data_IF_837828092996
#
_entry.id   IF_837828092996
#
_cell.length_a   1.000
_cell.length_b   1.000
_cell.length_c   1.000
_cell.angle_alpha   90.00
_cell.angle_beta   90.00
_cell.angle_gamma   90.00
#
_symmetry.space_group_name_H-M   'P 1'
#
loop_
_entity.id
_entity.type
_entity.pdbx_description
1 polymer ?
#
# COMPACT_ATOMS: atom_id res chain seq x y z
N UNK A 1 -6.98 15.11 11.41
CA UNK A 1 -7.09 13.77 11.02
C UNK A 1 -7.44 13.94 9.38
N UNK A 2 -6.31 12.79 8.96
CA UNK A 2 -5.72 12.72 7.52
C UNK A 2 -7.14 12.46 6.64
N UNK A 3 -7.38 13.17 5.52
CA UNK A 3 -8.37 12.57 4.82
C UNK A 3 -8.04 10.90 4.44
N UNK A 4 -6.57 10.58 3.90
CA UNK A 4 -5.99 9.59 3.71
C UNK A 4 -6.31 8.14 5.11
N UNK A 5 -6.13 8.66 6.31
CA UNK A 5 -6.22 7.38 7.00
C UNK A 5 -7.85 7.33 7.39
N UNK A 6 -8.94 8.27 6.79
CA UNK A 6 -10.40 7.92 7.29
C UNK A 6 -10.88 7.10 5.85
N UNK A 7 -10.14 7.05 4.63
CA UNK A 7 -10.09 6.02 3.69
C UNK A 7 -9.85 4.33 4.06
N UNK A 8 -8.69 4.51 4.14
CA UNK A 8 -7.91 3.33 4.97
C UNK A 8 -9.09 2.40 5.65
N UNK A 9 -9.19 3.39 6.59
CA UNK A 9 -10.01 3.21 7.84
C UNK A 9 -11.41 2.71 7.65
N UNK A 10 -12.28 3.65 5.88
CA UNK A 10 -13.27 3.32 5.47
C UNK A 10 -13.80 1.74 5.13
N UNK A 11 -12.51 1.36 4.30
CA UNK A 11 -12.41 0.43 3.55
C UNK A 11 -12.19 -1.08 4.42
N UNK A 12 -11.39 -0.69 5.65
CA UNK A 12 -11.20 -1.52 6.46
C UNK A 12 -12.88 -1.80 7.20
N UNK A 13 -13.65 -0.78 7.33
CA UNK A 13 -14.97 -1.54 8.25
C UNK A 13 -16.01 -1.95 7.43
N UNK A 14 -15.88 -1.67 5.69
CA UNK A 14 -16.72 -2.00 4.63
C UNK A 14 -16.37 -3.78 4.54
N UNK A 15 -14.64 -3.98 4.91
CA UNK A 15 -14.57 -5.67 4.60
C UNK A 15 -15.07 -6.06 5.89
N UNK A 16 -14.97 -5.17 7.15
CA UNK A 16 -15.11 -6.04 8.22
C UNK A 16 -16.54 -6.55 8.13
N UNK A 17 -17.39 -5.38 8.10
CA UNK A 17 -18.93 -5.38 7.86
C UNK A 17 -19.07 -6.83 7.34
N UNK A 18 -18.64 -7.33 5.52
CA UNK A 18 -19.10 -8.42 4.75
C UNK A 18 -18.83 -9.39 5.30
N UNK A 19 -17.58 -9.67 6.27
CA UNK A 19 -16.97 -10.69 6.79
C UNK A 19 -18.22 -11.22 7.96
N UNK A 20 -18.33 -10.18 8.65
CA UNK A 20 -19.28 -10.40 10.07
C UNK A 20 -20.93 -11.15 9.06
N UNK A 21 -21.29 -10.11 7.49
CA UNK A 21 -22.32 -10.61 7.19
C UNK A 21 -21.74 -12.23 6.70
N UNK A 22 -21.29 -12.96 6.52
CA UNK A 22 -20.47 -14.28 5.59
C UNK A 22 -20.70 -14.94 6.77
N UNK A 23 -19.64 -14.42 8.12
CA UNK A 23 -20.13 -15.28 9.32
C UNK A 23 -21.31 -15.58 10.23
N UNK A 24 -22.36 -14.93 9.89
CA UNK A 24 -23.59 -15.16 10.09
C UNK A 24 -24.28 -15.98 9.89
N UNK A 25 -24.44 -15.84 8.29
CA UNK A 25 -24.98 -16.68 7.58
C UNK A 25 -24.17 -18.02 7.58
N UNK A 26 -22.97 -18.10 7.49
CA UNK A 26 -22.39 -19.23 7.89
C UNK A 26 -23.17 -20.09 8.87
N UNK A 27 -23.49 -19.30 10.15
CA UNK A 27 -23.84 -20.13 11.27
C UNK A 27 -25.41 -20.72 10.84
N UNK A 28 -25.91 -19.45 10.36
CA UNK A 28 -27.56 -20.25 9.35
C UNK A 28 -27.60 -21.16 9.12
N UNK A 29 -26.64 -21.52 8.30
CA UNK A 29 -26.61 -22.86 7.14
C UNK A 29 -25.94 -23.97 8.03
N UNK A 30 -25.48 -23.85 9.35
CA UNK A 30 -24.93 -25.01 9.73
C UNK A 30 -25.71 -25.10 10.20
N UNK A 31 -25.51 -27.16 9.61
CA UNK A 31 -26.48 -28.31 10.07
C UNK A 31 -27.71 -28.38 9.32
N UNK A 32 -28.00 -27.26 8.30
CA UNK A 32 -28.90 -26.60 7.43
C UNK A 32 -28.55 -27.14 6.04
N UNK A 33 -27.55 -26.53 5.08
CA UNK A 33 -27.09 -26.64 3.94
C UNK A 33 -25.47 -27.06 4.03
N UNK A 34 -25.10 -27.95 4.05
CA UNK A 34 -23.43 -28.11 4.03
C UNK A 34 -22.89 -27.40 2.93
N UNK A 35 -23.55 -26.99 1.87
CA UNK A 35 -22.98 -26.80 0.28
C UNK A 35 -23.04 -25.34 0.45
N UNK A 36 -23.99 -24.67 0.69
CA UNK A 36 -24.21 -23.37 1.11
C UNK A 36 -23.14 -22.92 2.26
N UNK A 37 -23.02 -23.71 2.86
CA UNK A 37 -22.05 -23.03 4.08
C UNK A 37 -20.54 -23.14 3.40
N UNK A 38 -20.20 -24.19 3.30
CA UNK A 38 -19.00 -24.14 2.31
C UNK A 38 -18.61 -23.02 1.04
N UNK A 39 -19.74 -22.59 0.52
CA UNK A 39 -19.78 -21.55 -0.51
C UNK A 39 -19.77 -20.02 0.25
N UNK A 40 -20.15 -19.82 1.39
CA UNK A 40 -19.52 -18.68 2.40
C UNK A 40 -18.42 -18.68 2.93
N UNK A 41 -18.14 -19.59 3.28
CA UNK A 41 -16.56 -19.88 3.59
C UNK A 41 -15.53 -19.20 2.67
N UNK A 42 -15.64 -19.79 1.27
CA UNK A 42 -14.84 -19.82 0.13
C UNK A 42 -15.20 -17.62 0.03
N UNK A 43 -16.07 -17.35 0.05
CA UNK A 43 -16.34 -16.09 -0.05
C UNK A 43 -15.47 -15.07 0.84
N UNK A 44 -15.72 -15.70 2.39
CA UNK A 44 -15.05 -15.17 3.78
C UNK A 44 -13.13 -14.99 3.48
N UNK A 45 -12.75 -16.33 2.78
CA UNK A 45 -11.52 -16.40 2.59
C UNK A 45 -11.18 -15.39 1.28
N UNK A 46 -11.57 -15.40 0.45
CA UNK A 46 -11.92 -14.28 -0.66
C UNK A 46 -11.66 -12.79 -0.57
N UNK A 47 -12.63 -12.49 0.66
CA UNK A 47 -12.61 -11.33 0.69
C UNK A 47 -11.05 -10.80 2.01
N UNK A 48 -10.84 -11.95 2.83
CA UNK A 48 -9.81 -11.52 3.62
C UNK A 48 -8.43 -11.72 2.84
N UNK A 49 -8.70 -12.20 1.60
CA UNK A 49 -7.32 -11.75 0.70
C UNK A 49 -7.85 -10.67 -0.27
N UNK A 50 -8.90 -9.62 -0.76
CA UNK A 50 -8.87 -8.58 -0.97
C UNK A 50 -8.21 -7.41 -0.03
N UNK A 51 -6.43 -7.32 -0.75
CA UNK A 51 -6.03 -6.30 -0.57
C UNK A 51 -6.00 -5.13 -0.96
N UNK A 52 -5.70 -3.92 -0.16
CA UNK A 52 -5.51 -2.68 -0.82
C UNK A 52 -5.00 -2.51 -2.09
N UNK A 53 -5.17 -1.53 -3.18
CA UNK A 53 -5.01 -1.46 -4.51
C UNK A 53 -3.46 -1.29 -3.86
N UNK A 54 -2.78 -1.18 -5.34
CA UNK A 54 -1.02 -0.50 -5.25
C UNK A 54 -1.15 0.96 -4.55
N UNK A 55 -1.77 1.57 -4.88
CA UNK A 55 -1.51 3.05 -4.88
C UNK A 55 -2.11 3.57 -3.22
N UNK A 56 -3.04 2.24 -2.63
CA UNK A 56 -3.19 2.77 -1.39
C UNK A 56 -2.38 1.96 -0.44
N UNK A 57 -1.62 1.14 -1.21
CA UNK A 57 -0.46 0.70 -0.28
C UNK A 57 0.50 1.11 -0.28
N UNK A 58 0.86 2.10 -1.18
CA UNK A 58 2.00 3.02 -1.39
C UNK A 58 1.80 4.22 -0.26
N UNK A 59 0.23 4.52 -0.31
CA UNK A 59 -0.35 5.45 0.33
C UNK A 59 0.09 5.34 2.44
N UNK A 60 -0.22 3.66 2.19
CA UNK A 60 0.16 3.13 3.86
C UNK A 60 1.51 3.72 4.12
N UNK A 61 2.45 2.85 3.37
CA UNK A 61 4.03 2.97 3.48
C UNK A 61 4.35 4.30 3.81
N UNK A 62 3.53 5.42 2.59
CA UNK A 62 4.01 6.83 3.43
C UNK A 62 3.78 7.15 4.82
N UNK A 63 2.75 6.91 4.93
CA UNK A 63 2.34 7.52 6.90
C UNK A 63 3.19 6.47 7.58
N UNK A 64 3.30 5.05 7.22
CA UNK A 64 4.04 4.25 7.95
C UNK A 64 5.39 4.66 8.14
N UNK A 65 6.18 5.01 6.92
CA UNK A 65 7.43 5.39 7.25
C UNK A 65 7.65 6.73 6.62
N UNK A 66 7.38 7.40 7.04
CA UNK A 66 7.44 9.21 7.15
C UNK A 66 8.36 9.82 7.46
N UNK A 67 9.16 9.28 8.56
CA UNK A 67 10.47 9.91 8.83
C UNK A 67 11.52 9.43 7.32
N UNK A 68 11.37 8.28 7.69
CA UNK A 68 12.33 7.93 6.58
C UNK A 68 12.53 8.50 5.15
N UNK A 69 10.94 8.74 4.38
CA UNK A 69 10.44 9.24 3.52
C UNK A 69 11.01 10.25 3.25
N UNK A 70 10.80 11.57 4.24
CA UNK A 70 11.00 12.94 4.66
C UNK A 70 12.55 12.90 4.30
N UNK A 71 13.25 11.94 4.94
CA UNK A 71 14.79 12.46 5.03
C UNK A 71 15.24 12.07 3.53
N UNK A 72 14.55 11.01 2.89
CA UNK A 72 14.89 10.83 1.24
C UNK A 72 14.99 12.07 0.07
N UNK A 73 13.88 12.34 0.74
CA UNK A 73 13.02 13.12 -0.16
C UNK A 73 13.83 14.92 -0.26
N UNK A 74 14.04 15.02 0.60
CA UNK A 74 15.31 16.08 1.24
C UNK A 74 16.46 16.48 0.40
N UNK A 75 16.95 14.75 0.02
CA UNK A 75 18.03 14.13 -0.72
C UNK A 75 18.06 14.59 -1.87
N UNK A 76 16.84 14.08 -2.29
CA UNK A 76 16.79 13.91 -3.69
C UNK A 76 16.14 15.23 -4.77
N UNK A 77 15.89 16.15 -3.83
CA UNK A 77 15.00 17.29 -3.94
C UNK A 77 16.00 18.35 -4.71
N UNK A 78 16.64 18.15 -4.85
CA UNK A 78 18.09 18.91 -5.29
C UNK A 78 18.15 18.05 -7.12
N UNK A 79 17.70 16.75 -7.21
CA UNK A 79 18.28 16.31 -8.30
C UNK A 79 17.18 16.20 -9.01
N UNK A 80 15.67 16.06 -8.37
CA UNK A 80 14.64 15.83 -9.17
C UNK A 80 13.48 17.16 -9.32
N UNK A 81 12.41 17.37 -10.11
CA UNK A 81 11.84 18.52 -10.42
C UNK A 81 10.54 18.19 -10.13
N UNK A 82 10.01 18.34 -9.59
CA UNK A 82 8.66 18.16 -9.04
C UNK A 82 7.87 19.29 -8.39
N UNK A 83 6.46 19.63 -8.77
CA UNK A 83 6.04 20.09 -7.62
C UNK A 83 5.20 19.29 -6.38
N UNK A 84 4.59 19.99 -5.53
CA UNK A 84 3.85 19.52 -4.28
C UNK A 84 3.06 18.97 -4.54
N UNK A 85 2.24 19.00 -5.53
CA UNK A 85 0.99 18.39 -6.39
C UNK A 85 1.02 17.19 -6.55
N UNK A 86 2.28 17.47 -7.49
CA UNK A 86 2.74 16.22 -8.07
C UNK A 86 2.93 15.19 -7.00
N UNK A 87 3.75 15.60 -6.19
CA UNK A 87 4.13 14.91 -5.23
C UNK A 87 2.84 14.42 -4.10
N UNK A 88 1.84 15.36 -3.89
CA UNK A 88 0.55 14.84 -3.41
C UNK A 88 -0.19 13.36 -4.15
N UNK A 89 -0.12 13.75 -5.60
CA UNK A 89 -0.63 12.28 -5.97
C UNK A 89 0.76 11.32 -6.21
N UNK A 90 1.57 11.34 -5.89
CA UNK A 90 3.06 10.60 -6.37
C UNK A 90 2.18 8.74 -5.97
N UNK A 91 1.27 8.05 -5.40
CA UNK A 91 0.82 7.38 -5.16
C UNK A 91 0.31 6.86 -5.83
N UNK A 92 -1.22 7.69 -6.57
CA UNK A 92 -1.54 7.54 -7.88
C UNK A 92 -1.03 7.08 -9.32
N UNK A 93 -0.31 8.23 -9.67
CA UNK A 93 1.07 8.42 -10.21
C UNK A 93 1.70 7.03 -10.66
N UNK A 94 2.15 6.53 -9.21
CA UNK A 94 3.04 5.51 -9.25
C UNK A 94 2.64 3.91 -9.80
N UNK A 95 1.21 3.93 -9.46
CA UNK A 95 0.04 2.99 -9.73
C UNK A 95 -0.20 3.04 -11.28
N UNK A 96 -0.36 3.81 -11.55
CA UNK A 96 -1.04 4.45 -13.20
C UNK A 96 -0.06 4.09 -13.98
N UNK A 97 1.21 4.36 -13.69
CA UNK A 97 2.31 3.66 -14.33
C UNK A 97 3.00 2.62 -14.25
N UNK A 98 2.80 2.07 -13.09
CA UNK A 98 3.43 0.26 -13.07
C UNK A 98 2.39 -0.36 -14.25
N UNK A 99 1.12 -0.32 -14.77
CA UNK A 99 0.14 -0.77 -15.20
C UNK A 99 0.63 -0.43 -16.83
N UNK A 100 0.85 1.14 -16.64
CA UNK A 100 1.57 1.21 -18.59
C UNK A 100 3.22 0.81 -18.96
N UNK A 101 3.54 0.27 -17.76
CA UNK A 101 4.99 -0.66 -17.73
C UNK A 101 4.58 -1.96 -18.56
N UNK A 102 3.63 -2.24 -17.95
CA UNK A 102 3.32 -3.97 -18.11
C UNK A 102 2.72 -3.85 -19.49
N UNK A 103 2.23 -3.18 -19.73
CA UNK A 103 1.66 -2.48 -21.51
C UNK A 103 2.72 -2.00 -22.20
N UNK A 104 3.92 -2.31 -22.17
CA UNK A 104 5.24 -1.83 -23.01
C UNK A 104 5.35 -0.34 -23.79
N UNK A 105 4.67 0.86 -22.89
CA UNK A 105 5.04 2.02 -23.60
C UNK A 105 5.66 3.07 -22.23
N UNK A 106 6.80 2.68 -23.10
CA UNK A 106 7.75 3.49 -21.83
C UNK A 106 7.69 5.07 -22.38
N UNK A 107 7.42 5.92 -23.08
CA UNK A 107 7.15 7.05 -22.73
C UNK A 107 6.22 7.97 -21.79
N UNK A 108 6.62 9.25 -21.96
CA UNK A 108 6.41 10.15 -20.63
C UNK A 108 6.76 9.80 -19.40
N UNK A 109 8.05 9.26 -19.21
CA UNK A 109 8.82 8.76 -17.84
C UNK A 109 9.14 10.71 -17.17
N UNK A 110 8.77 10.98 -16.62
CA UNK A 110 9.22 12.56 -15.43
C UNK A 110 10.05 11.58 -13.97
N UNK A 111 10.29 13.19 -13.46
CA UNK A 111 11.11 13.08 -12.23
C UNK A 111 10.45 12.34 -11.31
N UNK A 112 9.03 12.77 -10.97
CA UNK A 112 8.16 12.23 -10.17
C UNK A 112 8.05 10.71 -10.58
N UNK A 113 7.97 10.29 -11.31
CA UNK A 113 7.73 8.46 -11.38
C UNK A 113 9.19 7.96 -11.17
N UNK A 114 10.24 8.41 -11.12
CA UNK A 114 11.49 8.24 -10.45
C UNK A 114 11.50 8.50 -9.23
N UNK A 115 11.04 9.44 -8.38
CA UNK A 115 10.57 9.23 -6.84
C UNK A 115 10.17 8.91 -6.42
N UNK A 116 8.73 8.46 -7.21
CA UNK A 116 8.02 7.46 -7.14
C UNK A 116 7.98 5.67 -6.79
N UNK A 117 9.29 5.36 -7.79
CA UNK A 117 9.93 3.77 -8.08
C UNK A 117 11.10 3.96 -6.70
N UNK A 118 11.67 4.63 -6.84
CA UNK A 118 13.04 5.54 -5.81
C UNK A 118 11.99 5.25 -4.31
N UNK A 119 11.05 5.66 -3.93
CA UNK A 119 10.51 5.21 -2.47
C UNK A 119 9.72 4.54 -2.24
N UNK A 120 9.19 3.42 -3.69
CA UNK A 120 8.48 2.17 -3.61
C UNK A 120 10.09 0.95 -3.10
N UNK A 121 10.98 1.51 -3.57
CA UNK A 121 12.29 1.01 -2.89
C UNK A 121 12.83 0.86 -1.36
N UNK A 122 12.74 2.23 -1.34
CA UNK A 122 12.42 2.36 -0.03
C UNK A 122 11.62 1.60 1.55
N UNK A 123 10.80 2.24 0.53
CA UNK A 123 9.54 1.44 1.77
C UNK A 123 9.78 -0.37 1.49
N UNK A 124 9.98 -0.86 0.22
CA UNK A 124 10.67 -2.63 0.79
C UNK A 124 11.74 -2.65 1.68
N UNK A 125 12.63 -2.05 1.50
CA UNK A 125 13.89 -2.16 2.45
C UNK A 125 13.77 -2.07 4.04
N UNK A 126 12.87 -0.85 4.06
CA UNK A 126 12.59 -0.07 5.51
C UNK A 126 11.35 -1.75 6.12
N UNK A 127 9.85 -2.05 5.09
CA UNK A 127 10.00 -3.50 5.44
C UNK A 127 10.49 -4.47 5.68
N UNK A 128 11.47 -4.56 5.13
CA UNK A 128 12.14 -6.30 5.27
C UNK A 128 13.32 -5.91 6.33
N UNK A 129 13.59 -4.85 6.85
CA UNK A 129 14.75 -4.56 7.73
C UNK A 129 13.73 -4.25 9.32
N UNK A 130 12.46 -3.95 8.92
CA UNK A 130 11.67 -4.12 10.48
C UNK A 130 10.78 -5.62 10.39
N UNK A 131 10.95 -6.39 9.59
CA UNK A 131 10.36 -8.03 9.81
C UNK A 131 11.38 -8.83 10.25
N UNK A 132 12.81 -8.49 10.15
CA UNK A 132 13.89 -8.77 10.70
C UNK A 132 14.62 -8.47 11.80
N UNK A 133 13.17 -7.55 12.66
CA UNK A 133 13.76 -6.95 14.03
C UNK A 133 14.76 -6.04 14.32
N UNK A 134 14.77 -4.73 12.69
CA UNK A 134 15.93 -3.84 13.15
C UNK A 134 15.20 -3.01 13.27
N UNK A 135 16.18 -2.14 14.71
CA UNK A 135 15.43 -0.50 14.97
C UNK A 135 15.51 -0.06 14.19
N UNK A 136 14.16 1.36 14.47
CA UNK A 136 13.95 2.21 13.05
C UNK A 136 15.10 3.17 13.34
N UNK A 137 15.76 3.45 13.79
CA UNK A 137 16.88 4.10 13.46
C UNK A 137 17.97 4.12 13.11
N UNK A 138 18.39 2.27 13.12
CA UNK A 138 19.19 1.97 12.52
C UNK A 138 18.29 1.34 11.10
N UNK A 139 17.57 1.65 10.79
CA UNK A 139 16.79 1.22 9.42
C UNK A 139 17.04 2.74 8.86
N UNK A 140 16.93 4.10 9.51
CA UNK A 140 17.27 4.77 8.53
C UNK A 140 18.39 5.26 8.44
N UNK A 141 19.43 5.03 9.40
CA UNK A 141 21.04 4.63 8.97
C UNK A 141 21.39 3.85 7.72
N UNK A 142 20.66 2.25 7.58
CA UNK A 142 21.02 1.60 6.67
C UNK A 142 20.58 1.79 5.12
N UNK A 143 19.55 2.73 5.17
CA UNK A 143 18.49 3.13 3.94
C UNK A 143 19.98 4.25 3.57
N UNK A 144 20.04 5.36 4.38
CA UNK A 144 20.65 6.29 3.83
C UNK A 144 22.41 6.01 3.32
N UNK A 145 22.91 4.52 3.75
CA UNK A 145 24.21 4.14 2.72
C UNK A 145 23.62 3.32 1.56
N UNK A 146 22.64 2.95 1.58
CA UNK A 146 22.36 1.72 0.40
C UNK A 146 21.77 2.46 -1.00
N UNK A 147 20.97 4.03 -0.72
CA UNK A 147 20.45 4.73 -1.88
C UNK A 147 20.66 5.81 -1.63
#
# INVERSE_FOLDING_TARGET
PNAKMEFSQKANEVKEEFLKYISDKEKEYKGVDAKKRKEFNKYADMIKLLDFGLAEKFEHCQLKYETIMNNYVQKLKYRLSFTQQEFEGIAQSFAKKRNMFMHNSLEDFEDIHIMAYTLARVFIYAMILEKAGVENDMIIQAIDKVV
#
